data_IF_634596659137
#
_entry.id   IF_634596659137
#
_cell.length_a   1.000
_cell.length_b   1.000
_cell.length_c   1.000
_cell.angle_alpha   90.00
_cell.angle_beta   90.00
_cell.angle_gamma   90.00
#
_symmetry.space_group_name_H-M   'P 1'
#
loop_
_entity.id
_entity.type
_entity.pdbx_description
1 polymer ?
#
# COMPACT_ATOMS: atom_id res chain seq x y z
N UNK A 1 15.63 14.24 6.01
CA UNK A 1 14.54 13.42 5.12
C UNK A 1 13.15 14.40 5.14
N UNK A 2 12.95 14.51 6.59
CA UNK A 2 11.57 15.16 6.57
C UNK A 2 11.64 16.40 6.60
N UNK A 3 12.42 17.28 6.46
CA UNK A 3 12.48 18.69 6.22
C UNK A 3 11.55 19.19 5.09
N UNK A 4 11.85 18.53 3.83
CA UNK A 4 11.36 18.40 2.30
C UNK A 4 9.76 18.34 2.80
N UNK A 5 8.72 17.73 3.44
CA UNK A 5 7.39 17.51 3.75
C UNK A 5 7.02 18.84 4.30
N UNK A 6 8.11 19.47 5.66
CA UNK A 6 7.75 20.96 6.24
C UNK A 6 6.24 20.35 7.02
N UNK A 7 5.75 18.99 7.39
CA UNK A 7 4.93 18.80 8.06
C UNK A 7 5.35 17.50 8.45
N UNK A 8 5.88 17.61 9.63
CA UNK A 8 6.47 16.31 10.70
C UNK A 8 5.07 14.95 10.99
N UNK A 9 4.11 15.27 11.34
CA UNK A 9 3.32 14.66 11.32
C UNK A 9 2.60 13.33 9.55
N UNK A 10 2.39 14.53 8.86
CA UNK A 10 2.28 14.03 7.51
C UNK A 10 3.23 13.47 7.08
N UNK A 11 4.71 13.45 7.31
CA UNK A 11 5.66 13.07 6.88
C UNK A 11 5.77 11.48 7.45
N UNK A 12 5.92 11.19 8.86
CA UNK A 12 5.63 10.12 9.96
C UNK A 12 4.58 9.10 9.13
N UNK A 13 3.00 9.60 9.24
CA UNK A 13 2.16 9.17 8.51
C UNK A 13 2.77 7.86 6.90
N UNK A 14 3.12 9.29 5.88
CA UNK A 14 3.49 8.75 4.74
C UNK A 14 4.24 7.75 4.84
N UNK A 15 5.07 7.95 6.01
CA UNK A 15 6.67 7.07 6.17
C UNK A 15 6.19 5.76 6.68
N UNK A 16 5.46 5.86 7.58
CA UNK A 16 4.69 4.61 7.78
C UNK A 16 4.18 3.32 7.02
N UNK A 17 3.16 4.35 5.74
CA UNK A 17 2.73 3.63 4.73
C UNK A 17 3.55 2.60 3.44
N UNK A 18 4.54 4.23 3.63
CA UNK A 18 5.70 3.54 2.83
C UNK A 18 6.38 1.93 3.10
N UNK A 19 6.74 2.28 4.58
CA UNK A 19 7.52 1.07 4.99
C UNK A 19 6.58 -0.62 5.04
N UNK A 20 5.08 0.19 5.15
CA UNK A 20 4.09 -1.01 5.16
C UNK A 20 3.99 -1.91 3.42
N UNK A 21 4.82 -0.96 2.72
CA UNK A 21 4.05 -1.46 1.13
C UNK A 21 5.43 -2.47 1.13
N UNK A 22 6.55 -1.76 1.61
CA UNK A 22 8.03 -2.35 1.42
C UNK A 22 7.87 -4.01 2.21
N UNK A 23 7.35 -4.54 3.23
CA UNK A 23 7.04 -5.10 3.85
C UNK A 23 6.15 -6.17 3.15
N UNK A 24 4.84 -6.05 2.51
CA UNK A 24 4.29 -6.69 1.72
C UNK A 24 5.13 -6.82 0.18
N UNK A 25 5.99 -6.21 -0.35
CA UNK A 25 6.75 -6.51 -1.30
C UNK A 25 8.00 -7.46 -1.03
N UNK A 26 8.62 -7.38 0.50
CA UNK A 26 9.39 -8.77 0.52
C UNK A 26 8.63 -10.03 1.07
N UNK A 27 7.30 -9.80 1.54
CA UNK A 27 6.59 -11.08 2.18
C UNK A 27 5.83 -11.59 0.86
N UNK A 28 5.28 -10.60 -0.08
CA UNK A 28 4.88 -11.74 -1.48
C UNK A 28 6.33 -12.34 -1.88
N UNK A 29 7.33 -11.92 -2.24
CA UNK A 29 8.54 -12.30 -3.00
C UNK A 29 9.23 -13.70 -2.36
N UNK A 30 9.32 -13.66 -0.93
CA UNK A 30 9.75 -14.86 -0.35
C UNK A 30 8.59 -15.63 0.00
N UNK A 31 6.84 -15.50 0.45
CA UNK A 31 6.20 -16.02 0.26
C UNK A 31 5.49 -16.54 -0.51
N UNK A 32 5.56 -16.30 -1.87
CA UNK A 32 4.33 -16.27 -3.14
C UNK A 32 4.49 -17.53 -2.95
N UNK A 33 5.14 -18.49 -3.44
CA UNK A 33 4.70 -20.15 -4.05
C UNK A 33 3.65 -20.84 -2.86
N UNK A 34 4.01 -20.69 -1.24
CA UNK A 34 3.65 -21.36 -0.05
C UNK A 34 2.33 -20.65 0.28
N UNK A 35 2.07 -19.38 0.32
CA UNK A 35 0.75 -18.83 -0.23
C UNK A 35 -0.30 -19.69 -1.22
N UNK A 36 0.16 -19.60 -2.30
CA UNK A 36 -0.61 -20.46 -3.43
C UNK A 36 -0.84 -21.63 -3.24
N UNK A 37 -0.42 -22.52 -2.69
CA UNK A 37 -0.16 -23.39 -1.97
C UNK A 37 -0.58 -23.77 -1.03
N UNK A 38 -1.11 -22.99 -0.09
CA UNK A 38 -1.64 -23.11 1.15
C UNK A 38 -3.25 -22.61 0.71
N UNK A 39 -3.27 -21.78 -0.25
CA UNK A 39 -4.73 -21.47 -0.56
C UNK A 39 -5.46 -22.10 -1.40
N UNK A 40 -5.10 -23.28 -2.31
CA UNK A 40 -5.25 -24.04 -2.81
C UNK A 40 -5.43 -23.36 -4.40
N UNK A 41 -4.81 -22.06 -4.63
CA UNK A 41 -5.33 -21.46 -5.76
C UNK A 41 -4.09 -21.96 -7.21
N UNK A 42 -3.03 -22.62 -6.81
CA UNK A 42 -2.07 -23.41 -7.53
C UNK A 42 -0.97 -22.35 -7.87
N UNK A 43 -0.18 -22.91 -8.67
CA UNK A 43 1.39 -22.39 -8.76
C UNK A 43 0.92 -21.39 -10.27
N UNK A 44 0.11 -21.87 -10.97
CA UNK A 44 -0.25 -21.16 -12.52
C UNK A 44 -0.57 -19.41 -12.35
N UNK A 45 -0.55 -19.27 -10.92
CA UNK A 45 -1.03 -17.85 -10.64
C UNK A 45 -0.25 -17.00 -10.06
N UNK A 46 1.36 -17.76 -10.24
CA UNK A 46 2.43 -17.02 -9.55
C UNK A 46 3.06 -16.14 -10.49
N UNK A 47 2.73 -16.13 -11.71
CA UNK A 47 3.17 -14.86 -12.65
C UNK A 47 2.57 -13.59 -11.54
N UNK A 48 1.25 -13.64 -11.72
CA UNK A 48 0.02 -12.21 -10.98
C UNK A 48 0.88 -11.97 -9.94
N UNK A 49 1.03 -12.91 -9.00
CA UNK A 49 1.73 -12.70 -7.05
C UNK A 49 2.86 -11.51 -7.76
N UNK A 50 3.98 -12.30 -8.31
CA UNK A 50 5.01 -11.01 -8.96
C UNK A 50 4.89 -10.09 -9.75
N UNK A 51 3.58 -9.93 -10.41
CA UNK A 51 3.19 -9.04 -10.79
C UNK A 51 2.53 -7.83 -9.69
N UNK A 52 2.10 -8.26 -8.83
CA UNK A 52 1.54 -7.21 -7.68
C UNK A 52 3.22 -6.85 -6.94
N UNK A 53 3.99 -7.62 -6.52
CA UNK A 53 4.93 -7.72 -6.33
C UNK A 53 5.47 -6.21 -6.85
N UNK A 54 5.97 -6.25 -8.19
CA UNK A 54 6.08 -5.24 -9.04
C UNK A 54 5.63 -4.22 -8.94
N UNK A 55 3.95 -4.14 -8.85
CA UNK A 55 3.06 -2.60 -8.57
C UNK A 55 3.68 -2.06 -6.85
N UNK A 56 3.69 -2.78 -5.80
CA UNK A 56 3.65 -2.67 -5.18
C UNK A 56 4.94 -1.70 -4.60
N UNK A 57 6.20 -2.26 -5.46
CA UNK A 57 7.68 -2.06 -5.48
C UNK A 57 7.62 -0.31 -6.09
N UNK A 58 7.24 -0.88 -7.69
CA UNK A 58 6.46 1.14 -7.88
C UNK A 58 5.95 1.62 -6.95
N UNK A 59 4.83 1.91 -6.18
CA UNK A 59 4.51 2.52 -5.42
C UNK A 59 5.50 3.22 -4.29
N UNK A 60 5.82 1.99 -3.79
CA UNK A 60 6.57 1.95 -2.68
C UNK A 60 8.26 3.14 -3.19
N UNK A 61 8.52 3.24 -3.78
CA UNK A 61 9.73 3.75 -4.83
C UNK A 61 8.98 5.26 -5.17
N UNK A 62 7.76 5.11 -5.91
CA UNK A 62 6.85 6.69 -5.58
C UNK A 62 7.25 7.26 -4.06
N UNK A 63 6.77 6.56 -3.14
CA UNK A 63 6.99 7.34 -2.22
C UNK A 63 7.49 8.33 -1.66
N UNK A 64 8.69 7.11 -1.96
CA UNK A 64 10.54 7.35 -1.12
C UNK A 64 11.21 8.41 -2.38
N UNK A 65 10.34 8.45 -3.06
CA UNK A 65 10.65 10.26 -4.20
C UNK A 65 10.12 10.92 -3.73
N UNK A 66 9.06 11.03 -3.30
CA UNK A 66 8.22 11.98 -2.78
C UNK A 66 9.01 12.27 -1.22
N UNK A 67 9.88 11.57 -0.27
CA UNK A 67 10.79 12.08 0.71
C UNK A 67 11.65 12.82 0.00
N UNK A 68 12.46 12.00 -1.17
CA UNK A 68 13.91 13.19 -1.76
C UNK A 68 13.58 14.53 -2.14
N UNK A 69 12.29 14.17 -3.18
CA UNK A 69 12.16 15.44 -4.11
C UNK A 69 11.20 16.47 -3.12
N UNK A 70 10.32 16.21 -2.23
CA UNK A 70 9.18 16.75 -1.75
C UNK A 70 7.71 16.46 -2.13
N UNK A 71 6.82 16.62 -1.60
CA UNK A 71 5.54 16.42 -1.75
C UNK A 71 4.66 17.69 -2.85
N UNK A 72 5.62 18.48 -3.12
CA UNK A 72 4.84 19.48 -3.69
C UNK A 72 4.44 19.02 -5.35
N UNK A 73 3.11 19.41 -5.53
CA UNK A 73 3.06 19.55 -7.23
C UNK A 73 3.13 17.45 -7.87
N UNK A 74 3.13 16.74 -7.14
CA UNK A 74 2.69 15.53 -6.68
C UNK A 74 1.14 15.01 -6.58
N UNK A 75 0.35 16.11 -6.85
CA UNK A 75 -0.90 15.75 -6.78
C UNK A 75 -1.68 14.14 -7.35
N UNK A 76 -1.24 14.13 -8.52
CA UNK A 76 -1.87 13.44 -9.18
C UNK A 76 -1.12 11.82 -8.70
N UNK A 77 -0.18 11.63 -8.22
CA UNK A 77 0.41 10.32 -7.51
C UNK A 77 -0.13 10.24 -6.08
N UNK A 78 -0.48 11.16 -5.48
CA UNK A 78 -0.59 11.39 -4.16
C UNK A 78 -2.36 10.76 -4.44
N UNK A 79 -3.15 11.50 -5.66
CA UNK A 79 -5.21 11.14 -5.37
C UNK A 79 -4.58 9.22 -5.94
N UNK A 80 -4.01 8.84 -7.62
CA UNK A 80 -3.91 7.57 -7.49
C UNK A 80 -3.48 6.83 -6.13
N UNK A 81 -2.73 7.28 -5.51
CA UNK A 81 -2.17 6.63 -3.86
C UNK A 81 -3.85 6.37 -3.11
N UNK A 82 -4.51 7.22 -2.84
CA UNK A 82 -5.49 7.51 -2.35
C UNK A 82 -6.82 6.18 -2.80
N UNK A 83 -6.47 6.30 -3.88
CA UNK A 83 -7.35 5.58 -4.58
C UNK A 83 -7.35 4.20 -4.21
N UNK A 84 -5.92 3.56 -4.37
CA UNK A 84 -5.57 2.57 -4.19
C UNK A 84 -5.81 1.94 -2.97
N UNK A 85 -5.53 3.08 -2.02
CA UNK A 85 -5.43 2.81 -0.53
C UNK A 85 -7.13 2.35 -0.36
N UNK A 86 -8.78 2.90 -0.72
CA UNK A 86 -9.29 2.86 -0.46
C UNK A 86 -9.96 1.43 -1.58
N UNK A 87 -9.35 1.48 -2.91
CA UNK A 87 -9.45 0.07 -3.31
C UNK A 87 -8.85 -0.96 -2.62
N UNK A 88 -8.06 -1.36 -1.96
CA UNK A 88 -7.41 -2.31 -0.74
C UNK A 88 -8.50 -2.52 0.46
N UNK A 89 -9.11 -1.87 0.78
CA UNK A 89 -10.02 -1.68 2.13
C UNK A 89 -11.17 -2.36 1.53
N UNK A 90 -11.47 -2.16 -0.20
CA UNK A 90 -12.51 -2.18 -0.06
C UNK A 90 -12.69 -3.98 -1.02
N UNK A 91 -11.41 -4.07 -1.70
CA UNK A 91 -10.60 -5.43 -1.84
C UNK A 91 -11.32 -6.72 -0.78
N UNK A 92 -10.55 -6.17 0.14
CA UNK A 92 -10.62 -6.69 1.42
C UNK A 92 -11.82 -7.37 2.26
N UNK A 93 -12.81 -6.23 2.19
CA UNK A 93 -14.19 -6.54 2.25
C UNK A 93 -15.19 -7.78 1.59
N UNK A 94 -14.71 -7.21 -0.19
CA UNK A 94 -15.60 -8.25 -0.57
C UNK A 94 -14.65 -9.92 -0.37
N UNK A 95 -13.69 -9.81 -0.06
CA UNK A 95 -13.34 -11.37 0.11
C UNK A 95 -13.67 -11.87 1.37
N UNK A 96 -14.12 -11.13 2.24
CA UNK A 96 -14.60 -11.53 3.21
C UNK A 96 -16.25 -11.81 3.24
N UNK A 97 -16.42 -10.69 2.47
CA UNK A 97 -17.87 -11.26 1.97
C UNK A 97 -18.66 -12.56 1.42
N UNK A 98 -17.39 -12.68 0.42
CA UNK A 98 -17.70 -13.53 -0.38
C UNK A 98 -17.02 -14.93 0.17
N UNK A 99 -16.62 -15.13 1.54
CA UNK A 99 -16.12 -16.17 2.49
C UNK A 99 -15.01 -16.58 1.33
N UNK A 100 -14.34 -15.60 0.54
CA UNK A 100 -12.73 -15.99 -0.48
C UNK A 100 -11.94 -16.64 1.26
N UNK A 101 -11.37 -17.58 -0.43
CA UNK A 101 -9.99 -18.72 1.26
C UNK A 101 -9.11 -17.75 0.91
N UNK A 102 -9.07 -16.60 0.47
CA UNK A 102 -7.93 -15.54 0.63
C UNK A 102 -8.24 -14.45 2.10
N UNK A 103 -9.63 -14.76 2.48
CA UNK A 103 -9.84 -14.23 3.34
C UNK A 103 -9.47 -13.82 4.67
N UNK A 104 -9.01 -12.69 4.98
CA UNK A 104 -8.25 -12.59 6.17
C UNK A 104 -8.66 -11.09 6.68
N UNK A 105 -9.10 -11.59 8.09
CA UNK A 105 -9.40 -10.25 8.81
C UNK A 105 -8.44 -9.14 9.63
N UNK A 106 -7.40 -10.06 9.49
CA UNK A 106 -6.01 -9.25 10.00
C UNK A 106 -5.70 -8.34 9.13
N UNK A 107 -5.31 -8.86 7.89
CA UNK A 107 -5.23 -7.79 6.81
C UNK A 107 -6.47 -6.51 6.45
N UNK A 108 -7.39 -7.20 6.47
CA UNK A 108 -8.72 -6.04 6.64
C UNK A 108 -8.47 -4.79 7.90
N UNK A 109 -8.26 -5.06 8.72
CA UNK A 109 -8.17 -4.22 10.14
C UNK A 109 -6.66 -3.84 9.57
N UNK A 110 -5.31 -4.16 8.86
CA UNK A 110 -4.27 -3.85 8.19
C UNK A 110 -4.48 -2.97 7.31
N UNK A 111 -5.51 -2.97 6.15
CA UNK A 111 -5.80 -1.74 5.16
C UNK A 111 -6.39 -1.08 5.99
N UNK A 112 -7.28 -0.73 6.69
CA UNK A 112 -8.25 0.33 7.33
C UNK A 112 -6.83 1.29 7.93
N UNK A 113 -6.36 0.45 8.73
CA UNK A 113 -5.02 1.67 9.48
C UNK A 113 -4.55 2.23 8.49
N UNK A 114 -3.91 1.50 7.48
CA UNK A 114 -3.00 2.45 6.21
C UNK A 114 -3.31 3.17 5.89
N UNK A 115 -5.04 2.94 5.40
CA UNK A 115 -5.66 3.74 4.25
C UNK A 115 -5.79 4.57 4.93
N UNK A 116 -6.54 4.63 6.87
CA UNK A 116 -6.70 5.83 7.82
C UNK A 116 -5.26 7.24 7.72
N UNK A 117 -4.37 6.26 7.95
CA UNK A 117 -2.91 6.81 7.80
C UNK A 117 -2.42 7.77 7.05
N UNK A 118 -2.70 7.00 5.44
CA UNK A 118 -2.40 7.64 4.23
C UNK A 118 -3.33 8.86 3.92
N UNK A 119 -4.91 8.87 4.45
CA UNK A 119 -5.87 9.98 4.27
C UNK A 119 -5.47 11.09 4.91
N UNK A 120 -4.94 10.42 6.40
CA UNK A 120 -4.55 11.49 7.78
C UNK A 120 -3.47 12.59 6.86
N UNK A 121 -2.27 11.62 5.92
CA UNK A 121 -1.49 12.55 5.65
C UNK A 121 -1.01 13.69 4.53
N UNK A 122 -2.27 12.31 3.61
CA UNK A 122 -2.88 13.38 2.59
C UNK A 122 -3.52 14.56 2.52
N UNK A 123 -4.47 14.83 3.63
CA UNK A 123 -5.49 15.51 4.10
C UNK A 123 -4.80 16.60 4.46
N UNK A 124 -3.33 16.91 5.57
CA UNK A 124 -2.54 17.61 5.59
C UNK A 124 -1.48 18.42 4.91
N UNK A 125 -1.05 17.52 3.62
CA UNK A 125 -0.26 17.91 2.57
C UNK A 125 -0.95 18.48 1.37
N UNK A 126 -2.70 18.49 1.42
CA UNK A 126 -3.17 18.76 0.11
C UNK A 126 -2.93 20.00 -0.32
N UNK A 127 -2.72 20.76 0.51
CA UNK A 127 -2.54 22.53 0.32
C UNK A 127 -1.36 22.62 -0.61
N UNK A 128 -0.17 21.50 -0.74
CA UNK A 128 0.86 21.91 -1.51
C UNK A 128 0.93 20.67 -2.18
N UNK A 129 0.23 19.51 -2.48
CA UNK A 129 -0.08 18.86 -3.97
C UNK A 129 -0.84 19.65 -4.97
#
# INVERSE_FOLDING_TARGET
MFKKYNDTPAAIAIGLVTIFFIIQVVLFAFTAKTFLEDTGIGLAALPMVYWLCFLFATLAIGLILTFVKGPDGQSIFFNVMLIGQIGGVIGNLIEIACDATTADPVLLVLSIIFAALYCFGYYRLRSRL
#
